data_IF_892872400127
#
_entry.id   IF_892872400127
#
_cell.length_a   1.000
_cell.length_b   1.000
_cell.length_c   1.000
_cell.angle_alpha   90.00
_cell.angle_beta   90.00
_cell.angle_gamma   90.00
#
_symmetry.space_group_name_H-M   'P 1'
#
loop_
_entity.id
_entity.type
_entity.pdbx_description
1 polymer ?
#
# COMPACT_ATOMS: atom_id res chain seq x y z
N UNK A 1 -13.58 8.88 21.29
CA UNK A 1 -13.95 9.32 19.97
C UNK A 1 -13.07 8.69 18.70
N UNK A 2 -13.22 7.64 18.02
CA UNK A 2 -11.86 7.13 16.54
C UNK A 2 -11.56 8.51 16.07
N UNK A 3 -10.41 8.79 16.13
CA UNK A 3 -9.50 9.87 15.42
C UNK A 3 -10.05 10.21 13.77
N UNK A 4 -10.76 11.32 13.07
CA UNK A 4 -11.14 11.33 12.15
C UNK A 4 -9.95 11.16 11.61
N UNK A 5 -9.10 11.61 11.63
CA UNK A 5 -7.66 11.71 10.47
C UNK A 5 -6.80 10.70 11.11
N UNK A 6 -6.97 9.36 11.01
CA UNK A 6 -5.65 8.50 11.02
C UNK A 6 -4.77 8.15 9.68
N UNK A 7 -4.11 7.14 9.90
CA UNK A 7 -3.05 7.14 8.28
C UNK A 7 -4.08 6.53 7.57
N UNK A 8 -5.33 5.89 7.55
CA UNK A 8 -5.53 5.29 6.80
C UNK A 8 -6.77 6.04 6.33
N UNK A 9 -7.38 7.52 6.82
CA UNK A 9 -8.04 8.15 6.19
C UNK A 9 -7.44 8.98 5.08
N UNK A 10 -6.08 9.03 5.28
CA UNK A 10 -5.06 9.73 4.83
C UNK A 10 -4.40 9.55 3.70
N UNK A 11 -4.80 8.01 3.76
CA UNK A 11 -4.20 7.11 2.29
C UNK A 11 -5.53 6.81 1.60
N UNK A 12 -6.78 7.08 1.75
CA UNK A 12 -7.84 6.40 0.99
C UNK A 12 -8.17 7.92 0.08
N UNK A 13 -8.13 9.34 1.50
CA UNK A 13 -8.12 10.46 0.80
C UNK A 13 -7.33 10.40 -0.52
N UNK A 14 -6.22 10.28 -0.66
CA UNK A 14 -4.80 10.59 -1.15
C UNK A 14 -5.30 9.69 -2.25
N UNK A 15 -5.80 8.27 -2.38
CA UNK A 15 -5.85 7.83 -3.12
C UNK A 15 -7.14 7.99 -4.41
N UNK A 16 -8.19 8.29 -3.39
CA UNK A 16 -9.41 8.86 -3.89
C UNK A 16 -9.59 10.28 -5.00
N UNK A 17 -8.21 11.17 -4.60
CA UNK A 17 -8.16 12.00 -5.53
C UNK A 17 -7.30 11.96 -6.97
N UNK A 18 -6.31 10.73 -7.02
CA UNK A 18 -5.57 10.53 -7.71
C UNK A 18 -6.03 9.01 -8.84
N UNK A 19 -6.85 8.09 -7.96
CA UNK A 19 -7.21 6.73 -9.14
C UNK A 19 -8.50 6.93 -9.79
N UNK A 20 -8.63 6.71 -10.88
CA UNK A 20 -9.78 6.71 -11.65
C UNK A 20 -10.92 5.58 -11.71
N UNK A 21 -11.65 5.90 -12.36
CA UNK A 21 -12.54 4.64 -13.05
C UNK A 21 -11.77 4.11 -14.25
N UNK A 22 -11.29 2.84 -14.07
CA UNK A 22 -10.70 1.79 -15.55
C UNK A 22 -9.26 1.52 -14.88
N UNK A 23 -8.60 2.52 -14.10
CA UNK A 23 -7.28 2.41 -13.24
C UNK A 23 -7.03 0.73 -13.21
N UNK A 24 -5.48 0.44 -13.20
CA UNK A 24 -5.11 -0.35 -12.30
C UNK A 24 -4.27 -0.49 -11.44
N UNK A 25 -4.36 -1.08 -9.99
CA UNK A 25 -4.39 -0.38 -8.92
C UNK A 25 -3.57 -1.92 -8.06
N UNK A 26 -2.73 -1.37 -7.29
CA UNK A 26 -1.96 -2.81 -6.63
C UNK A 26 -1.86 -2.69 -4.74
N UNK A 27 -2.16 -3.42 -4.20
CA UNK A 27 -2.56 -3.58 -2.78
C UNK A 27 -1.64 -4.53 -2.30
N UNK A 28 -0.27 -4.19 -2.06
CA UNK A 28 0.94 -5.00 -1.66
C UNK A 28 0.94 -5.49 -0.43
N UNK A 29 -0.19 -5.88 0.61
CA UNK A 29 -0.45 -5.85 1.62
C UNK A 29 -2.20 -6.14 2.36
N UNK A 30 -2.67 -6.79 1.35
CA UNK A 30 -3.93 -6.95 1.88
C UNK A 30 -4.70 -6.96 2.97
N UNK A 31 -4.14 -7.91 3.90
CA UNK A 31 -4.64 -8.07 4.93
C UNK A 31 -5.41 -8.38 5.22
N UNK A 32 -7.17 -7.32 5.89
CA UNK A 32 -8.31 -7.87 5.69
C UNK A 32 -9.18 -7.38 4.57
N UNK A 33 -8.52 -6.93 3.73
CA UNK A 33 -9.12 -6.40 2.41
C UNK A 33 -9.83 -4.74 2.67
N UNK A 34 -9.65 -4.28 3.18
CA UNK A 34 -9.66 -2.75 3.66
C UNK A 34 -9.80 -1.85 2.62
N UNK A 35 -8.21 -1.90 2.58
CA UNK A 35 -7.58 -0.82 1.15
C UNK A 35 -7.96 -1.32 -0.20
N UNK A 36 -7.67 -2.99 0.08
CA UNK A 36 -8.34 -3.48 -1.47
C UNK A 36 -9.65 -3.30 -1.90
N UNK A 37 -10.70 -3.75 -1.04
CA UNK A 37 -12.09 -3.23 -1.71
C UNK A 37 -12.22 -1.42 -1.77
N UNK A 38 -11.82 -0.73 -1.10
CA UNK A 38 -11.36 0.54 -1.56
C UNK A 38 -10.93 0.80 -2.82
N UNK A 39 -9.73 0.22 -3.07
CA UNK A 39 -9.44 0.70 -4.88
C UNK A 39 -10.22 0.30 -5.23
N UNK A 40 -11.01 -1.23 -5.35
CA UNK A 40 -12.04 -2.12 -6.37
C UNK A 40 -13.25 -0.95 -6.54
N UNK A 41 -14.19 -0.01 -5.66
CA UNK A 41 -14.42 0.71 -5.52
C UNK A 41 -14.20 1.96 -6.24
N UNK A 42 -12.98 2.55 -6.20
CA UNK A 42 -12.65 3.82 -7.08
C UNK A 42 -12.37 3.02 -8.77
N UNK A 43 -11.70 2.21 -8.65
CA UNK A 43 -11.58 1.56 -10.25
C UNK A 43 -12.69 1.45 -11.32
N UNK A 44 -13.74 0.72 -10.27
CA UNK A 44 -15.05 0.18 -10.79
C UNK A 44 -14.74 -0.81 -11.82
N UNK A 45 -16.00 -1.29 -12.23
CA UNK A 45 -16.27 -2.42 -13.10
C UNK A 45 -15.01 -2.87 -13.77
N UNK A 46 -14.52 -1.69 -14.36
CA UNK A 46 -13.49 -1.63 -16.06
C UNK A 46 -12.04 -1.23 -15.33
N UNK A 47 -11.73 -0.78 -14.32
CA UNK A 47 -10.95 -1.14 -13.90
C UNK A 47 -10.01 -2.67 -12.72
N UNK A 48 -8.95 -2.78 -12.62
CA UNK A 48 -8.60 -4.03 -11.67
C UNK A 48 -7.34 -3.68 -10.76
N UNK A 49 -7.70 -4.66 -9.51
CA UNK A 49 -7.09 -4.01 -8.48
C UNK A 49 -6.25 -5.81 -8.29
N UNK A 50 -4.69 -5.52 -7.71
CA UNK A 50 -4.05 -6.67 -7.74
C UNK A 50 -3.60 -7.15 -6.34
N UNK A 51 -4.30 -7.63 -5.53
CA UNK A 51 -3.60 -7.63 -4.10
C UNK A 51 -2.89 -8.71 -3.40
N UNK A 52 -2.18 -8.36 -2.65
CA UNK A 52 -1.05 -9.93 -2.37
C UNK A 52 -0.96 -9.92 -0.67
N UNK A 53 -0.61 -10.76 -0.38
CA UNK A 53 -0.42 -11.26 1.25
C UNK A 53 0.31 -12.40 1.29
N UNK A 54 1.16 -12.22 2.54
CA UNK A 54 1.63 -13.47 2.58
C UNK A 54 1.17 -15.13 3.13
N UNK A 55 -0.12 -14.20 3.93
CA UNK A 55 -0.95 -15.31 4.81
C UNK A 55 -2.15 -15.51 4.21
N UNK A 56 -2.08 -16.92 4.04
CA UNK A 56 -3.36 -17.53 4.14
C UNK A 56 -4.64 -17.13 4.52
N UNK A 57 -4.86 -16.88 5.91
CA UNK A 57 -5.98 -15.87 6.84
C UNK A 57 -6.33 -14.29 6.31
N UNK A 58 -4.97 -14.20 6.20
CA UNK A 58 -5.18 -12.24 4.94
C UNK A 58 -6.13 -12.19 3.61
N UNK A 59 -5.26 -13.56 2.67
CA UNK A 59 -5.91 -13.64 1.49
C UNK A 59 -7.31 -14.06 1.54
N UNK A 60 -7.52 -15.16 2.36
CA UNK A 60 -9.37 -15.47 2.86
C UNK A 60 -9.77 -14.50 2.87
N UNK A 61 -9.82 -13.93 3.85
CA UNK A 61 -10.25 -12.84 4.34
C UNK A 61 -10.98 -11.34 3.78
N UNK A 62 -9.70 -11.41 2.70
CA UNK A 62 -10.05 -10.26 1.87
C UNK A 62 -10.79 -10.99 0.51
N UNK A 63 -10.68 -12.04 0.03
CA UNK A 63 -11.51 -12.78 -0.96
C UNK A 63 -12.50 -12.53 -0.67
N UNK A 64 -13.35 -13.20 1.18
CA UNK A 64 -14.73 -12.89 1.37
C UNK A 64 -15.30 -11.30 1.48
N UNK A 65 -14.29 -10.58 1.49
CA UNK A 65 -14.71 -9.40 1.75
C UNK A 65 -15.14 -8.88 0.34
N UNK A 66 -14.09 -9.24 -0.49
CA UNK A 66 -14.55 -8.61 -1.91
C UNK A 66 -15.70 -9.40 -2.58
N UNK A 67 -15.92 -10.78 -2.25
CA UNK A 67 -17.12 -11.12 -2.49
C UNK A 67 -18.49 -10.77 -2.06
N UNK A 68 -18.05 -10.62 -0.80
CA UNK A 68 -19.65 -10.15 0.36
C UNK A 68 -19.58 -8.16 -0.19
N UNK A 69 -18.70 -8.02 -0.96
CA UNK A 69 -19.27 -6.44 -1.38
C UNK A 69 -19.34 -6.50 -3.32
N UNK A 70 -19.46 -7.92 -3.81
CA UNK A 70 -20.11 -7.74 -4.98
C UNK A 70 -18.65 -7.32 -6.13
N UNK A 71 -17.61 -7.09 -5.29
CA UNK A 71 -16.35 -7.05 -6.41
C UNK A 71 -15.72 -8.33 -7.16
N UNK A 72 -16.06 -7.98 -8.66
CA UNK A 72 -15.19 -9.18 -9.54
C UNK A 72 -13.63 -8.48 -10.15
N UNK A 73 -13.34 -7.19 -9.62
CA UNK A 73 -12.18 -6.89 -10.63
C UNK A 73 -11.33 -6.82 -9.63
N UNK A 74 -11.12 -7.46 -8.21
CA UNK A 74 -9.91 -7.56 -7.43
C UNK A 74 -9.72 -9.26 -7.35
N UNK A 75 -7.95 -9.52 -7.77
CA UNK A 75 -7.56 -10.33 -8.00
C UNK A 75 -6.78 -10.84 -6.33
N UNK A 76 -6.83 -11.89 -5.79
CA UNK A 76 -5.42 -11.50 -4.43
C UNK A 76 -5.13 -12.81 -4.61
N UNK A 77 -3.83 -12.81 -4.30
CA UNK A 77 -2.73 -13.75 -4.71
C UNK A 77 -2.18 -13.97 -3.12
N UNK A 78 -1.67 -15.47 -2.77
CA UNK A 78 -1.11 -15.75 -1.52
C UNK A 78 0.38 -15.75 -2.25
N UNK A 79 1.08 -14.72 -2.08
CA UNK A 79 2.55 -14.50 -2.52
C UNK A 79 3.05 -12.94 -1.65
N UNK A 80 4.61 -12.70 -1.83
CA UNK A 80 5.14 -11.99 -1.53
C UNK A 80 5.11 -10.62 -2.47
N UNK A 81 5.08 -9.69 -1.92
CA UNK A 81 5.07 -8.18 -2.34
C UNK A 81 5.98 -7.94 -3.35
N UNK A 82 7.25 -8.35 -2.71
CA UNK A 82 8.44 -7.70 -3.58
C UNK A 82 8.42 -8.89 -5.13
N UNK A 83 7.46 -9.92 -5.46
CA UNK A 83 6.74 -10.49 -7.09
C UNK A 83 6.04 -9.37 -7.66
N UNK A 84 5.51 -8.00 -7.18
CA UNK A 84 4.68 -7.11 -7.76
C UNK A 84 4.79 -7.31 -9.37
N UNK A 85 6.07 -7.35 -9.64
CA UNK A 85 6.65 -7.17 -11.25
C UNK A 85 6.04 -8.37 -12.13
N UNK A 86 5.81 -9.30 -11.47
CA UNK A 86 5.10 -10.97 -12.44
C UNK A 86 4.15 -10.41 -13.09
N UNK A 87 3.15 -9.44 -12.39
CA UNK A 87 2.01 -9.30 -11.97
C UNK A 87 0.83 -8.34 -12.80
N UNK A 88 1.96 -7.09 -13.13
CA UNK A 88 1.90 -5.83 -13.72
C UNK A 88 3.15 -5.55 -14.70
N UNK A 89 2.73 -5.18 -15.94
CA UNK A 89 3.78 -3.83 -16.80
C UNK A 89 4.38 -2.89 -16.50
N UNK A 90 5.56 -2.60 -16.50
CA UNK A 90 6.10 -1.14 -16.60
C UNK A 90 5.15 0.16 -16.99
N UNK A 91 5.05 1.23 -15.93
CA UNK A 91 3.90 2.12 -16.72
C UNK A 91 2.67 2.42 -16.68
N UNK A 92 2.16 0.79 -15.94
CA UNK A 92 0.75 0.70 -15.99
C UNK A 92 -0.22 1.26 -14.79
N UNK A 93 0.53 0.93 -13.73
CA UNK A 93 -0.25 0.87 -12.52
C UNK A 93 -0.39 2.37 -11.97
N UNK A 94 -1.92 3.06 -11.89
CA UNK A 94 -1.85 3.99 -11.49
C UNK A 94 -2.11 4.30 -10.06
N UNK A 95 -1.72 3.53 -8.93
CA UNK A 95 -1.69 3.41 -7.52
C UNK A 95 -1.30 2.53 -6.87
N UNK A 96 -0.37 2.50 -5.90
CA UNK A 96 0.43 1.73 -5.31
C UNK A 96 0.15 1.53 -3.70
N UNK A 97 -0.49 0.33 -3.04
CA UNK A 97 -0.81 1.04 -1.31
C UNK A 97 0.20 -0.19 -0.59
N UNK A 98 1.02 0.58 0.01
CA UNK A 98 1.39 -0.38 1.27
C UNK A 98 1.04 -0.11 2.42
N UNK A 99 0.47 -0.87 3.56
CA UNK A 99 1.28 -1.29 5.13
C UNK A 99 2.15 -2.02 5.70
N UNK A 100 3.00 -1.07 5.89
CA UNK A 100 4.55 -2.02 6.47
C UNK A 100 3.74 -2.16 8.19
N UNK A 101 4.04 -3.32 8.58
CA UNK A 101 4.20 -3.75 9.61
C UNK A 101 3.48 -5.16 9.80
N UNK A 102 2.00 -5.28 10.86
CA UNK A 102 1.98 -6.28 11.08
C UNK A 102 0.59 -6.55 10.55
N UNK A 103 0.31 -8.10 10.72
CA UNK A 103 -1.49 -7.38 10.64
C UNK A 103 -2.49 -7.71 11.66
N UNK A 104 -3.05 -6.57 11.79
CA UNK A 104 -3.93 -6.03 12.97
C UNK A 104 -4.52 -7.15 13.99
N UNK A 105 -4.45 -7.37 14.71
CA UNK A 105 -4.86 -8.84 15.47
C UNK A 105 -3.92 -10.04 15.15
N UNK A 106 -3.21 -10.48 14.02
CA UNK A 106 -2.26 -11.50 13.94
C UNK A 106 -1.38 -11.52 14.27
N UNK A 107 -0.55 -12.73 14.53
CA UNK A 107 0.94 -13.01 14.82
C UNK A 107 2.11 -11.58 14.70
N UNK A 108 2.34 -11.54 15.47
CA UNK A 108 3.25 -10.14 15.24
C UNK A 108 4.73 -10.80 14.82
N UNK A 109 5.03 -11.69 15.28
CA UNK A 109 6.13 -12.77 14.59
C UNK A 109 6.68 -12.53 12.72
N UNK A 110 5.27 -12.58 11.95
CA UNK A 110 4.77 -11.82 10.80
C UNK A 110 4.57 -11.03 10.66
N UNK A 111 5.45 -10.24 10.41
CA UNK A 111 5.63 -8.75 9.75
C UNK A 111 7.01 -8.42 8.48
N UNK A 112 6.13 -7.45 7.27
CA UNK A 112 6.67 -7.54 6.64
C UNK A 112 8.21 -6.53 6.92
N UNK A 113 9.52 -7.45 6.05
CA UNK A 113 10.96 -7.24 6.59
C UNK A 113 11.13 -5.84 5.38
N UNK A 114 12.49 -5.25 5.88
CA UNK A 114 13.16 -3.73 5.03
C UNK A 114 13.66 -4.38 3.73
N UNK A 115 14.20 -5.65 3.41
CA UNK A 115 15.14 -5.89 1.99
C UNK A 115 13.53 -6.00 1.20
N UNK A 116 12.60 -7.36 1.43
CA UNK A 116 11.58 -7.37 0.83
C UNK A 116 10.34 -6.29 0.58
N UNK A 117 10.56 -5.02 1.45
CA UNK A 117 9.47 -3.84 1.43
C UNK A 117 10.70 -3.00 0.34
N UNK A 118 11.78 -2.47 0.71
CA UNK A 118 12.41 -1.36 -0.76
C UNK A 118 12.65 -2.57 -1.75
N UNK A 119 13.00 -3.68 -2.34
CA UNK A 119 12.31 -4.47 -3.44
C UNK A 119 10.95 -4.20 -4.01
N UNK A 120 10.40 -4.34 -2.93
CA UNK A 120 8.67 -3.97 -3.18
C UNK A 120 8.32 -2.29 -3.88
N UNK A 121 9.47 -1.88 -3.29
CA UNK A 121 8.70 -0.39 -3.63
C UNK A 121 9.69 0.18 -4.98
N UNK A 122 10.82 -0.17 -5.02
CA UNK A 122 11.66 -0.43 -6.12
C UNK A 122 10.99 -0.59 -7.27
N UNK A 123 10.47 -1.58 -7.23
CA UNK A 123 9.91 -2.62 -8.37
C UNK A 123 8.49 -1.54 -8.78
N UNK A 124 7.63 -1.38 -7.27
CA UNK A 124 6.33 -0.91 -7.27
C UNK A 124 6.18 0.96 -8.09
N UNK A 125 7.62 1.25 -8.26
CA UNK A 125 7.83 2.82 -8.88
C UNK A 125 8.12 2.65 -10.43
N UNK A 126 8.54 1.63 -10.68
CA UNK A 126 8.76 1.15 -12.04
C UNK A 126 7.52 0.79 -12.87
N UNK A 127 6.86 0.24 -12.27
CA UNK A 127 5.29 0.08 -12.34
C UNK A 127 4.06 1.01 -12.32
N UNK A 128 4.32 1.86 -11.26
CA UNK A 128 3.62 3.78 -12.01
C UNK A 128 3.65 3.93 -12.94
N UNK A 129 2.57 4.42 -13.47
CA UNK A 129 2.50 5.26 -14.50
C UNK A 129 2.46 6.34 -14.77
N UNK A 130 2.45 7.32 -15.66
CA UNK A 130 2.94 8.84 -15.19
C UNK A 130 2.06 9.39 -14.55
N UNK A 131 2.15 10.32 -14.00
CA UNK A 131 1.42 10.91 -12.42
C UNK A 131 0.06 9.91 -12.08
N UNK A 132 1.25 8.38 -11.65
CA UNK A 132 1.21 7.33 -10.90
C UNK A 132 1.64 8.11 -9.61
N UNK A 133 0.72 6.87 -8.62
CA UNK A 133 1.48 7.33 -6.84
C UNK A 133 1.25 6.17 -6.18
N UNK A 134 1.74 6.39 -5.23
CA UNK A 134 2.38 5.15 -3.98
C UNK A 134 1.97 5.79 -2.73
N UNK A 135 1.35 5.10 -1.77
CA UNK A 135 0.74 5.09 -0.23
C UNK A 135 1.47 4.19 0.16
N UNK A 136 2.09 5.23 1.53
CA UNK A 136 2.99 4.01 2.07
C UNK A 136 2.41 4.58 3.59
N UNK A 137 1.70 3.69 4.75
CA UNK A 137 1.95 3.46 5.62
C UNK A 137 2.74 2.88 6.67
N UNK A 138 3.37 3.48 7.33
CA UNK A 138 4.70 2.77 8.19
C UNK A 138 4.15 2.44 9.20
N UNK A 139 3.93 1.28 9.64
CA UNK A 139 3.49 1.19 11.58
C UNK A 139 5.03 0.47 12.04
N UNK A 140 5.21 1.64 13.23
CA UNK A 140 6.67 0.68 13.84
C UNK A 140 6.08 0.93 15.31
N UNK A 141 6.54 0.04 16.08
CA UNK A 141 6.59 -0.47 17.65
C UNK A 141 8.01 -0.01 18.57
N UNK A 142 7.47 -0.40 19.75
CA UNK A 142 8.98 -0.15 20.52
C UNK A 142 9.75 -0.85 20.24
N UNK A 143 9.35 -2.19 19.75
CA UNK A 143 10.92 -3.37 19.66
C UNK A 143 10.80 -3.99 17.84
N UNK A 144 9.86 -3.47 16.86
CA UNK A 144 9.47 -3.86 15.78
C UNK A 144 9.17 -2.79 15.24
N UNK A 145 9.90 -3.28 13.44
CA UNK A 145 9.42 -2.01 12.46
C UNK A 145 10.41 -0.89 11.94
N UNK A 146 11.16 -0.53 13.69
CA UNK A 146 12.03 0.85 13.66
C UNK A 146 12.92 0.90 12.61
N UNK A 147 13.64 -0.47 12.27
CA UNK A 147 14.75 -0.68 10.89
C UNK A 147 14.00 -0.72 10.20
N UNK A 148 12.49 -1.29 9.75
CA UNK A 148 12.18 -1.48 8.22
C UNK A 148 11.89 0.40 7.83
N UNK A 149 10.98 1.28 8.96
CA UNK A 149 11.00 2.23 9.08
C UNK A 149 12.46 2.95 8.33
N UNK A 150 13.40 3.26 9.07
CA UNK A 150 14.22 3.85 8.47
C UNK A 150 14.89 3.65 7.14
N UNK A 151 15.08 2.42 6.96
CA UNK A 151 15.29 1.90 5.60
C UNK A 151 14.11 2.14 4.67
N UNK A 152 13.16 2.55 4.69
CA UNK A 152 12.23 3.18 3.82
C UNK A 152 12.35 4.65 3.53
N UNK A 153 12.31 5.15 4.66
CA UNK A 153 12.64 6.54 4.68
C UNK A 153 13.84 7.39 3.88
N UNK A 154 14.79 6.52 4.34
CA UNK A 154 16.34 6.87 3.55
C UNK A 154 16.37 6.35 2.34
N UNK A 155 15.59 5.05 2.11
CA UNK A 155 15.61 4.86 0.41
C UNK A 155 14.27 6.59 -0.20
N UNK A 156 13.55 6.65 0.80
CA UNK A 156 12.67 7.62 -0.53
C UNK A 156 13.61 9.04 -0.90
N UNK A 157 13.99 9.01 0.46
CA UNK A 157 15.18 10.56 0.36
C UNK A 157 16.07 10.52 -1.00
N UNK A 158 16.37 9.72 -1.60
CA UNK A 158 17.33 9.16 -2.45
C UNK A 158 16.99 9.18 -3.62
N UNK A 159 15.12 8.80 -3.72
CA UNK A 159 14.66 9.23 -4.98
C UNK A 159 14.88 10.42 -5.82
N UNK A 160 15.43 10.00 -7.59
CA UNK A 160 15.64 11.21 -7.88
C UNK A 160 14.77 12.21 -7.84
N UNK A 161 14.85 13.61 -7.86
CA UNK A 161 13.52 14.78 -7.80
C UNK A 161 13.01 14.83 -8.96
N UNK A 162 13.56 15.05 -9.71
CA UNK A 162 13.04 15.13 -11.76
C UNK A 162 12.09 14.18 -11.75
N UNK A 163 12.16 12.66 -11.29
CA UNK A 163 10.75 11.67 -11.32
C UNK A 163 10.24 11.35 -10.19
N UNK A 164 10.21 11.85 -9.01
CA UNK A 164 9.74 11.43 -8.02
C UNK A 164 9.50 12.51 -6.92
N UNK A 165 8.32 12.69 -6.54
CA UNK A 165 8.26 13.61 -5.35
C UNK A 165 7.50 12.93 -4.05
N UNK A 166 8.65 12.57 -2.81
CA UNK A 166 8.25 12.03 -1.56
C UNK A 166 7.90 12.81 -0.85
N UNK A 167 6.22 12.65 0.14
CA UNK A 167 6.31 14.06 0.91
C UNK A 167 5.86 12.68 2.00
N UNK A 168 6.03 13.15 3.49
CA UNK A 168 6.27 12.58 4.73
C UNK A 168 5.27 13.29 5.74
N UNK A 169 4.20 12.45 5.87
CA UNK A 169 3.03 13.17 7.04
C UNK A 169 3.43 12.47 8.34
N UNK A 170 3.87 13.27 9.69
CA UNK A 170 3.46 12.69 10.84
C UNK A 170 2.45 12.97 11.77
N UNK A 171 1.87 12.60 12.66
CA UNK A 171 0.96 12.86 13.88
C UNK A 171 1.76 13.60 14.93
N UNK A 172 2.05 14.94 15.17
CA UNK A 172 2.79 15.37 15.81
C UNK A 172 2.89 15.42 17.18
N UNK A 173 0.72 14.92 17.56
CA UNK A 173 -0.10 15.22 19.00
C UNK A 173 -0.30 13.89 19.20
N UNK A 174 0.29 12.94 18.61
CA UNK A 174 -0.26 11.44 19.16
C UNK A 174 0.80 10.35 20.05
N UNK A 175 0.75 10.40 20.80
CA UNK A 175 1.21 8.85 21.56
C UNK A 175 1.33 7.92 20.71
N UNK A 176 2.60 7.02 21.50
CA UNK A 176 2.23 5.51 20.93
C UNK A 176 2.95 5.12 19.74
N UNK A 177 4.00 6.27 19.13
CA UNK A 177 4.21 5.84 18.17
C UNK A 177 3.21 5.38 16.45
N UNK A 178 2.21 6.77 16.72
CA UNK A 178 1.21 6.62 15.02
C UNK A 178 2.04 6.58 14.17
N UNK A 179 1.33 5.77 13.07
CA UNK A 179 1.90 4.92 11.95
C UNK A 179 2.38 6.58 10.87
N UNK A 180 3.55 6.65 10.30
CA UNK A 180 4.02 7.36 9.20
C UNK A 180 2.93 7.09 8.18
N UNK A 181 2.40 8.23 7.56
CA UNK A 181 2.19 8.30 5.99
C UNK A 181 2.83 9.01 4.96
N UNK A 182 3.19 8.34 4.07
CA UNK A 182 3.90 8.65 2.86
C UNK A 182 3.74 8.75 1.66
N UNK A 183 3.00 9.61 1.21
CA UNK A 183 2.81 9.69 -0.35
C UNK A 183 3.78 9.88 -1.55
N UNK A 184 3.82 9.05 -2.63
CA UNK A 184 4.67 9.69 -4.11
C UNK A 184 3.97 9.93 -4.67
N UNK A 185 4.51 10.14 -5.62
CA UNK A 185 3.85 10.75 -6.88
C UNK A 185 5.15 10.40 -8.26
N UNK A 186 4.71 10.03 -8.82
CA UNK A 186 6.00 10.05 -10.07
C UNK A 186 5.26 11.31 -11.03
N UNK A 187 6.11 11.52 -11.62
CA UNK A 187 5.99 12.89 -13.11
C UNK A 187 5.74 12.17 -13.90
N UNK A 188 5.73 13.16 -15.03
CA UNK A 188 5.45 12.50 -16.02
C UNK A 188 6.41 12.54 -17.23
#
# INVERSE_FOLDING_TARGET
MASQFGAVQLAHAFLAENVKAGDICIDCTAGRGNDTAFLCELVGETGKVIAFDIQPAAVESTRELLEKRGFANGEVHLESHHRIDEYAEEGTVAAIVFNFGWLPGGDHTINTKRDTSIEAIEKGLRLLKPDGVMSLSIYYGRDTGTEERDAILEYLERLPVNEYTALVSRFVNRPNCPPISVRVYKGK
#
